data_IF_695445033220
#
_entry.id   IF_695445033220
#
_cell.length_a   1.000
_cell.length_b   1.000
_cell.length_c   1.000
_cell.angle_alpha   90.00
_cell.angle_beta   90.00
_cell.angle_gamma   90.00
#
_symmetry.space_group_name_H-M   'P 1'
#
loop_
_entity.id
_entity.type
_entity.pdbx_description
1 polymer ?
#
# COMPACT_ATOMS: atom_id res chain seq x y z
N UNK A 1 7.60 14.11 0.83
CA UNK A 1 7.80 14.14 -0.12
C UNK A 1 7.82 12.51 -0.67
N UNK A 2 6.74 12.43 -1.56
CA UNK A 2 6.45 10.88 -2.11
C UNK A 2 7.21 10.47 -2.86
N UNK A 3 7.57 9.12 -2.92
CA UNK A 3 8.14 8.85 -4.39
C UNK A 3 7.86 7.77 -4.82
N UNK A 4 8.51 7.06 -5.77
CA UNK A 4 7.85 5.65 -6.41
C UNK A 4 8.55 5.20 -6.77
N UNK A 5 8.76 3.36 -6.18
CA UNK A 5 9.51 2.72 -5.99
C UNK A 5 9.23 1.46 -7.24
N UNK A 6 10.04 1.73 -8.55
CA UNK A 6 9.56 1.08 -9.42
C UNK A 6 11.45 -0.07 -9.64
N UNK A 7 12.19 0.56 -9.33
CA UNK A 7 13.71 -0.56 -9.12
C UNK A 7 13.80 -0.62 -7.51
N UNK A 8 14.40 -1.45 -7.01
CA UNK A 8 14.80 -1.90 -5.49
C UNK A 8 15.77 -1.91 -5.50
N UNK A 9 16.59 -1.48 -4.73
CA UNK A 9 17.88 -2.27 -4.17
C UNK A 9 17.98 -2.86 -2.98
N UNK A 10 18.83 -3.18 -2.29
CA UNK A 10 18.42 -4.51 -0.96
C UNK A 10 18.71 -3.13 0.12
N UNK A 11 18.95 -1.63 -0.31
CA UNK A 11 18.60 -0.51 1.08
C UNK A 11 16.97 -0.97 1.21
N UNK A 12 17.06 -0.29 0.05
CA UNK A 12 15.37 0.33 0.23
C UNK A 12 14.58 -1.08 0.37
N UNK A 13 14.73 -1.93 0.08
CA UNK A 13 14.15 -3.47 0.56
C UNK A 13 14.07 -3.54 2.05
N UNK A 14 15.19 -3.47 2.78
CA UNK A 14 15.43 -3.36 3.84
C UNK A 14 14.70 -2.43 4.53
N UNK A 15 14.26 -0.96 4.38
CA UNK A 15 13.90 0.19 4.61
C UNK A 15 12.50 -0.46 4.78
N UNK A 16 11.64 -1.27 3.79
CA UNK A 16 10.25 -1.49 3.57
C UNK A 16 10.54 -2.45 4.60
N UNK A 17 11.11 -3.32 4.21
CA UNK A 17 10.74 -4.37 5.44
C UNK A 17 10.82 -3.96 6.83
N UNK A 18 11.57 -3.11 7.22
CA UNK A 18 11.64 -2.29 8.92
C UNK A 18 10.36 -1.59 9.20
N UNK A 19 9.58 -0.57 8.02
CA UNK A 19 8.77 -0.08 8.29
C UNK A 19 7.48 -1.00 8.52
N UNK A 20 7.13 -1.99 7.29
CA UNK A 20 6.24 -2.65 7.65
C UNK A 20 5.92 -3.54 9.03
N UNK A 21 7.71 -4.17 9.65
CA UNK A 21 7.04 -4.47 10.55
C UNK A 21 7.07 -3.47 12.31
N UNK A 22 7.49 -2.21 11.82
CA UNK A 22 7.00 -1.11 12.71
C UNK A 22 5.33 -1.24 13.11
N UNK A 23 4.90 -1.15 12.02
CA UNK A 23 3.58 -1.41 11.74
C UNK A 23 2.72 -2.48 11.77
N UNK A 24 3.28 -3.03 11.38
CA UNK A 24 2.71 -4.81 11.43
C UNK A 24 3.23 -5.68 12.05
N UNK A 25 2.38 -6.93 12.84
CA UNK A 25 3.89 -7.44 13.06
C UNK A 25 4.32 -8.65 12.33
N UNK A 26 3.93 -8.39 11.15
CA UNK A 26 4.52 -9.51 10.01
C UNK A 26 4.68 -8.97 8.65
N UNK A 27 5.70 -8.63 8.13
CA UNK A 27 6.15 -8.47 7.34
C UNK A 27 6.61 -9.40 5.96
N UNK A 28 6.93 -8.72 4.67
CA UNK A 28 7.32 -9.85 3.30
C UNK A 28 9.22 -9.39 3.83
N UNK A 29 9.59 -10.51 3.56
CA UNK A 29 10.88 -10.46 3.79
C UNK A 29 11.69 -9.57 2.88
N UNK A 30 12.72 -8.89 3.32
CA UNK A 30 13.14 -7.47 2.47
C UNK A 30 13.83 -8.62 0.70
N UNK A 31 14.58 -9.52 0.69
CA UNK A 31 14.29 -9.95 -0.29
C UNK A 31 13.61 -10.43 -1.52
N UNK A 32 12.22 -10.76 -1.05
CA UNK A 32 11.04 -11.45 -1.36
C UNK A 32 10.55 -10.13 -1.85
N UNK A 33 10.35 -8.45 -1.35
CA UNK A 33 10.11 -7.51 -1.47
C UNK A 33 11.19 -7.46 -2.72
N UNK A 34 12.62 -7.49 -2.74
CA UNK A 34 13.47 -6.48 -3.74
C UNK A 34 12.88 -7.20 -5.32
N UNK A 35 12.68 -8.85 -4.96
CA UNK A 35 12.40 -9.78 -6.25
C UNK A 35 11.47 -9.51 -6.91
N UNK A 36 10.20 -9.29 -5.88
CA UNK A 36 9.01 -8.83 -6.78
C UNK A 36 8.73 -7.08 -6.96
N UNK A 37 9.24 -6.22 -7.03
CA UNK A 37 9.31 -5.36 -7.54
C UNK A 37 10.23 -5.59 -8.38
N UNK A 38 11.42 -5.61 -8.54
CA UNK A 38 12.06 -5.85 -9.82
C UNK A 38 11.50 -6.81 -11.08
N UNK A 39 10.61 -8.12 -10.25
CA UNK A 39 10.37 -8.90 -11.66
C UNK A 39 8.78 -8.30 -12.21
N UNK A 40 8.48 -6.27 -11.60
CA UNK A 40 7.32 -5.71 -11.69
C UNK A 40 6.06 -6.70 -10.93
N UNK A 41 6.00 -7.24 -10.39
CA UNK A 41 4.94 -7.73 -9.76
C UNK A 41 4.57 -6.92 -8.20
N UNK A 42 5.48 -6.39 -7.63
CA UNK A 42 5.03 -5.50 -6.81
C UNK A 42 5.10 -3.65 -6.83
N UNK A 43 4.56 -3.00 -6.67
CA UNK A 43 4.91 -1.45 -6.76
C UNK A 43 4.82 -0.92 -5.50
N UNK A 44 5.72 -0.47 -5.32
CA UNK A 44 5.66 0.92 -3.98
C UNK A 44 5.74 2.66 -3.92
N UNK A 45 5.21 2.74 -3.49
CA UNK A 45 5.16 4.32 -2.96
C UNK A 45 5.16 4.90 -1.55
N UNK A 46 6.30 5.42 -1.55
CA UNK A 46 6.88 5.83 -0.23
C UNK A 46 6.87 7.11 0.44
N UNK A 47 6.79 7.59 1.48
CA UNK A 47 6.69 9.11 2.11
C UNK A 47 7.95 9.35 2.35
N UNK A 48 9.02 9.90 1.99
CA UNK A 48 10.47 10.32 3.42
C UNK A 48 10.32 11.42 3.58
N UNK A 49 11.07 11.37 4.97
CA UNK A 49 10.81 13.00 5.53
C UNK A 49 12.54 12.87 6.16
N UNK A 50 13.30 13.53 5.44
CA UNK A 50 14.97 13.54 6.17
C UNK A 50 15.73 12.59 5.81
N UNK A 51 14.86 11.78 4.48
CA UNK A 51 15.70 10.65 3.81
C UNK A 51 15.41 9.46 4.82
N UNK A 52 14.42 9.37 5.95
CA UNK A 52 13.69 8.61 6.36
C UNK A 52 12.80 8.06 5.88
N UNK A 53 12.07 6.88 5.73
CA UNK A 53 11.08 6.54 5.29
C UNK A 53 9.81 6.30 6.27
N UNK A 54 9.07 7.07 6.44
CA UNK A 54 8.16 7.48 7.39
C UNK A 54 6.48 6.66 7.33
N UNK A 55 6.34 6.62 5.66
CA UNK A 55 5.20 6.11 5.36
C UNK A 55 5.30 5.32 3.79
N UNK A 56 4.38 4.43 3.91
CA UNK A 56 4.25 3.57 2.61
C UNK A 56 3.25 3.15 2.13
N UNK A 57 2.83 2.83 0.67
CA UNK A 57 1.57 2.03 -0.08
C UNK A 57 2.20 1.16 -0.81
N UNK A 58 1.98 0.03 -0.79
CA UNK A 58 2.17 -1.09 -1.33
C UNK A 58 1.15 -1.84 -2.25
N UNK A 59 1.35 -2.38 -3.60
CA UNK A 59 0.47 -2.83 -4.15
C UNK A 59 0.97 -4.04 -4.59
N UNK A 60 0.24 -4.72 -5.43
CA UNK A 60 0.92 -6.15 -6.60
C UNK A 60 -0.38 -5.83 -7.47
N UNK A 61 0.20 -6.45 -8.71
CA UNK A 61 -0.63 -6.46 -10.10
C UNK A 61 -1.07 -8.44 -10.30
N UNK A 62 -2.04 -8.57 -10.26
CA UNK A 62 -2.89 -9.71 -10.47
C UNK A 62 -3.81 -9.60 -11.47
N UNK A 63 -3.39 -10.24 -12.90
CA UNK A 63 -4.01 -10.17 -13.78
C UNK A 63 -4.58 -8.83 -14.44
N UNK A 64 -6.04 -8.16 -14.53
CA UNK A 64 -6.13 -7.00 -14.83
C UNK A 64 -6.34 -6.22 -13.71
N UNK A 65 -5.95 -6.34 -12.42
CA UNK A 65 -6.82 -5.53 -11.35
C UNK A 65 -4.90 -5.40 -10.30
N UNK A 66 -5.50 -4.22 -9.55
CA UNK A 66 -4.40 -4.45 -8.71
C UNK A 66 -4.61 -4.76 -7.43
N UNK A 67 -4.51 -5.16 -6.35
CA UNK A 67 -4.37 -5.57 -5.21
C UNK A 67 -3.34 -5.00 -4.51
N UNK A 68 -4.23 -3.58 -3.17
CA UNK A 68 -3.46 -3.15 -2.18
C UNK A 68 -2.43 -3.90 -1.02
N UNK A 69 -1.47 -4.18 -1.08
CA UNK A 69 -0.77 -5.38 -0.05
C UNK A 69 -0.95 -4.70 1.24
N UNK A 70 -0.64 -3.42 1.46
CA UNK A 70 -0.88 -2.59 2.70
C UNK A 70 -0.59 -1.42 2.77
N UNK A 71 -0.90 -0.08 3.49
CA UNK A 71 -0.50 1.13 3.64
C UNK A 71 -0.29 1.65 5.15
N UNK A 72 0.84 1.75 5.14
CA UNK A 72 0.63 2.25 6.70
C UNK A 72 1.55 3.42 6.93
N UNK A 73 1.53 4.47 7.92
CA UNK A 73 2.47 5.67 8.19
C UNK A 73 3.08 5.43 9.83
N UNK A 74 4.28 5.77 10.15
CA UNK A 74 4.54 5.50 11.64
C UNK A 74 3.77 6.65 12.52
N UNK A 75 3.97 6.25 13.89
CA UNK A 75 2.64 7.06 14.86
C UNK A 75 3.11 8.13 14.50
N UNK A 76 3.85 9.06 15.12
CA UNK A 76 4.43 10.27 14.57
C UNK A 76 4.12 11.32 13.76
N UNK A 77 3.85 10.75 12.01
CA UNK A 77 3.33 11.05 11.25
C UNK A 77 2.53 11.14 11.04
N UNK A 78 1.66 10.78 11.59
CA UNK A 78 -0.31 10.40 11.56
C UNK A 78 -1.10 11.16 11.45
N UNK A 79 -2.24 11.33 11.05
CA UNK A 79 -3.05 12.51 11.29
C UNK A 79 -2.29 13.57 10.35
N UNK A 80 -1.83 13.82 9.47
CA UNK A 80 -1.20 15.07 8.63
C UNK A 80 -1.59 14.65 6.99
N UNK A 81 -2.18 13.96 6.49
CA UNK A 81 -2.77 13.24 5.34
C UNK A 81 -1.91 12.67 4.69
N UNK A 82 -0.85 12.13 4.93
CA UNK A 82 0.14 10.93 4.26
C UNK A 82 -0.67 9.99 3.79
N UNK A 83 -1.31 9.43 4.65
CA UNK A 83 -1.91 8.11 3.73
C UNK A 83 -3.12 8.41 2.62
N UNK A 84 -3.77 9.71 3.20
CA UNK A 84 -4.07 10.54 1.85
C UNK A 84 -3.47 10.53 0.19
N UNK A 85 -2.41 11.34 0.35
CA UNK A 85 -1.76 11.40 -0.25
C UNK A 85 -1.01 10.17 -1.00
N UNK A 86 -0.69 9.47 -0.54
CA UNK A 86 -0.46 7.55 -1.24
C UNK A 86 -1.62 7.46 -1.83
N UNK A 87 -2.52 7.41 -1.41
CA UNK A 87 -3.46 6.67 -2.05
C UNK A 87 -4.01 7.93 -3.47
N UNK A 88 -3.69 9.06 -3.61
CA UNK A 88 -3.98 9.76 -4.69
C UNK A 88 -3.39 9.93 -5.60
N UNK A 89 -1.61 8.78 -5.09
CA UNK A 89 -0.79 8.82 -6.41
C UNK A 89 -1.03 7.48 -7.00
N UNK A 90 -1.76 6.46 -6.15
CA UNK A 90 -2.28 5.16 -6.43
C UNK A 90 -3.56 5.68 -7.17
N UNK A 91 -4.35 6.18 -7.21
CA UNK A 91 -5.84 6.73 -8.24
C UNK A 91 -4.84 6.98 -9.14
N UNK A 92 -4.02 8.13 -8.78
CA UNK A 92 -3.72 8.93 -11.14
C UNK A 92 -3.07 7.61 -11.21
N UNK A 93 -2.24 7.02 -10.72
CA UNK A 93 -1.21 5.36 -11.56
C UNK A 93 -2.32 4.82 -12.28
N UNK A 94 -3.65 4.21 -11.19
CA UNK A 94 -4.73 3.77 -11.72
C UNK A 94 -5.85 3.81 -12.70
N UNK A 95 -5.70 5.41 -12.88
CA UNK A 95 -6.51 6.22 -13.81
C UNK A 95 -5.55 6.28 -15.49
N UNK A 96 -4.49 6.47 -15.44
CA UNK A 96 -3.46 6.36 -16.17
C UNK A 96 -2.84 5.07 -17.11
N UNK A 97 -3.48 4.01 -16.09
CA UNK A 97 -3.68 2.76 -16.57
C UNK A 97 -4.50 1.79 -17.20
N UNK A 98 -4.28 0.35 -17.69
CA UNK A 98 -5.13 -0.62 -18.07
C UNK A 98 -6.12 -1.58 -17.34
N UNK A 99 -5.41 -1.32 -15.62
CA UNK A 99 -6.03 -1.94 -14.95
C UNK A 99 -7.46 -1.59 -14.36
N UNK A 100 -8.16 -2.77 -14.46
CA UNK A 100 -9.94 -2.16 -14.48
C UNK A 100 -10.55 -2.19 -13.09
N UNK A 101 -9.64 -2.86 -11.88
CA UNK A 101 -9.68 -2.39 -10.45
C UNK A 101 -8.99 -2.36 -9.19
N UNK A 102 -9.20 -1.82 -8.66
CA UNK A 102 -8.58 -2.05 -7.42
C UNK A 102 -8.92 -2.43 -6.04
N UNK A 103 -8.50 -3.59 -5.28
CA UNK A 103 -9.11 -4.01 -4.68
C UNK A 103 -8.23 -4.50 -3.26
N UNK A 104 -8.75 -4.38 -2.05
CA UNK A 104 -8.32 -3.74 -0.81
C UNK A 104 -8.87 -5.32 -0.13
N UNK A 105 -8.37 -5.59 1.42
CA UNK A 105 -8.58 -6.38 2.26
C UNK A 105 -8.54 -5.60 3.50
N UNK A 106 -9.55 -5.43 4.13
CA UNK A 106 -9.75 -4.58 5.25
C UNK A 106 -10.40 -5.38 6.15
N UNK A 107 -9.85 -5.30 7.99
CA UNK A 107 -10.27 -6.08 8.57
C UNK A 107 -12.10 -5.21 9.42
N UNK A 108 -12.94 -5.87 9.04
CA UNK A 108 -14.42 -5.53 9.72
C UNK A 108 -14.08 -4.65 10.83
N UNK A 109 -13.14 -5.04 12.06
CA UNK A 109 -13.31 -3.56 13.42
C UNK A 109 -11.99 -3.04 12.87
N UNK A 110 -11.92 -2.51 11.64
CA UNK A 110 -11.05 -1.52 11.34
C UNK A 110 -11.55 -0.91 10.76
N UNK A 111 -12.11 0.08 11.44
CA UNK A 111 -13.01 1.41 11.39
C UNK A 111 -12.47 2.57 10.35
N UNK A 112 -11.24 2.76 11.01
CA UNK A 112 -10.59 3.97 10.52
C UNK A 112 -10.50 3.59 9.06
N UNK A 113 -9.95 2.64 8.74
CA UNK A 113 -9.46 1.90 7.42
C UNK A 113 -10.70 2.54 6.58
N UNK A 114 -12.09 1.50 6.55
CA UNK A 114 -13.07 1.14 6.58
C UNK A 114 -13.32 2.95 5.97
N UNK A 115 -13.23 3.84 7.03
CA UNK A 115 -13.90 5.14 6.61
C UNK A 115 -12.94 5.89 5.66
N UNK A 116 -11.54 5.69 5.77
CA UNK A 116 -10.81 5.80 4.56
C UNK A 116 -11.11 6.07 2.97
N UNK A 117 -11.12 4.37 3.36
CA UNK A 117 -11.23 3.92 1.73
C UNK A 117 -12.76 4.67 1.31
N UNK A 118 -13.66 4.38 2.20
CA UNK A 118 -15.39 4.65 1.92
C UNK A 118 -15.07 6.16 1.12
N UNK A 119 -14.43 7.16 1.65
CA UNK A 119 -13.81 8.29 1.50
C UNK A 119 -13.34 8.55 -0.12
N UNK A 120 -12.35 7.54 -0.16
CA UNK A 120 -12.01 7.58 -1.29
C UNK A 120 -12.88 6.97 -2.75
N UNK A 121 -13.98 6.61 -2.22
CA UNK A 121 -14.66 6.00 -3.01
C UNK A 121 -14.97 4.66 -3.73
N UNK A 122 -14.17 3.86 -2.41
CA UNK A 122 -13.74 2.28 -2.58
C UNK A 122 -15.45 2.17 -2.54
N UNK A 123 -16.05 0.78 -3.00
CA UNK A 123 -17.24 -0.04 -2.31
C UNK A 123 -17.20 -0.87 -1.62
N UNK A 124 -17.74 -1.16 -0.63
CA UNK A 124 -17.79 -3.04 -0.38
C UNK A 124 -18.05 -3.91 -1.13
N UNK A 125 -17.58 -5.18 -1.35
CA UNK A 125 -18.36 -6.04 -2.26
C UNK A 125 -18.15 -7.50 -1.78
N UNK A 126 -17.58 -7.35 -0.42
CA UNK A 126 -17.77 -9.05 0.05
C UNK A 126 -17.87 -8.13 1.81
N UNK A 127 -19.50 -9.24 2.29
CA UNK A 127 -19.29 -8.81 3.69
C UNK A 127 -17.98 -9.63 4.28
N UNK A 128 -17.58 -10.62 4.03
CA UNK A 128 -16.59 -11.76 4.37
C UNK A 128 -15.66 -11.53 4.95
N UNK A 129 -15.14 -10.54 4.23
CA UNK A 129 -14.12 -10.31 4.65
C UNK A 129 -13.57 -8.90 3.89
N UNK A 130 -13.64 -8.87 3.39
CA UNK A 130 -12.95 -8.23 2.47
C UNK A 130 -13.71 -7.46 1.56
N UNK A 131 -12.87 -6.06 1.32
CA UNK A 131 -14.09 -5.17 0.72
C UNK A 131 -13.28 -5.00 -0.89
N UNK A 132 -12.76 -6.37 -0.90
CA UNK A 132 -11.76 -6.38 -1.98
C UNK A 132 -12.61 -7.72 -2.23
N UNK A 133 -11.52 -8.19 -2.43
CA UNK A 133 -12.29 -9.88 -2.90
C UNK A 133 -12.64 -10.62 -1.84
N UNK A 134 -12.09 -10.92 -0.70
CA UNK A 134 -12.07 -11.53 0.48
C UNK A 134 -12.16 -11.46 1.02
N UNK A 135 -11.50 -11.31 2.14
CA UNK A 135 -11.86 -11.18 3.57
C UNK A 135 -10.88 -10.95 4.31
N UNK A 136 -11.10 -10.23 5.19
CA UNK A 136 -10.71 -10.16 5.89
C UNK A 136 -10.40 -11.27 7.29
#
# INVERSE_FOLDING_TARGET
>A
MIENVSVCDLKMSKDLEEIENEIFTTAWPSETIKQKINNKEFKYWVYKKNDKLVAYLGVQFINDFIEILGIGVIEEYRKNGIAGELMNELLDFFNKSSYLKIILEVRESNDTAKNLYTKLGFNKISKRKNYYKNED
#
